data_IF_951152220502
#
_entry.id   IF_951152220502
#
_cell.length_a   1.000
_cell.length_b   1.000
_cell.length_c   1.000
_cell.angle_alpha   90.00
_cell.angle_beta   90.00
_cell.angle_gamma   90.00
#
_symmetry.space_group_name_H-M   'P 1'
#
loop_
_entity.id
_entity.type
_entity.pdbx_description
1 polymer ?
#
# COMPACT_ATOMS: atom_id res chain seq x y z
N UNK A 1 11.22 13.52 -5.89
CA UNK A 1 12.10 13.38 -4.95
C UNK A 1 13.47 12.75 -5.20
N UNK A 2 14.50 13.64 -5.19
CA UNK A 2 15.87 11.99 -5.49
C UNK A 2 16.34 11.64 -4.10
N UNK A 3 17.41 10.93 -4.67
CA UNK A 3 17.82 10.07 -3.18
C UNK A 3 18.40 11.40 -2.31
N UNK A 4 19.34 12.38 -3.28
CA UNK A 4 20.35 13.74 -2.62
C UNK A 4 18.71 14.60 -1.88
N UNK A 5 17.93 14.64 -2.71
CA UNK A 5 16.81 15.34 -1.68
C UNK A 5 16.44 15.22 -0.73
N UNK A 6 15.86 13.83 -0.39
CA UNK A 6 16.30 12.98 1.09
C UNK A 6 16.85 13.39 2.10
N UNK A 7 18.42 13.18 1.97
CA UNK A 7 19.98 13.50 2.60
C UNK A 7 19.64 15.01 2.72
N UNK A 8 19.31 15.95 1.96
CA UNK A 8 19.12 17.35 2.73
C UNK A 8 18.12 17.49 3.68
N UNK A 9 17.47 16.88 3.27
CA UNK A 9 15.95 16.91 4.28
C UNK A 9 16.08 16.50 5.42
N UNK A 10 16.77 15.52 5.55
CA UNK A 10 17.57 14.62 7.06
C UNK A 10 18.64 15.73 7.42
N UNK A 11 19.30 16.22 6.75
CA UNK A 11 20.87 16.76 7.28
C UNK A 11 20.58 18.12 7.63
N UNK A 12 19.35 18.61 7.10
CA UNK A 12 19.49 20.52 7.79
C UNK A 12 17.97 20.61 8.87
N UNK A 13 17.60 19.67 9.18
CA UNK A 13 16.45 19.81 10.11
C UNK A 13 16.32 18.73 11.07
N UNK A 14 14.82 19.32 12.25
CA UNK A 14 14.69 18.45 13.13
C UNK A 14 15.06 17.21 13.29
N UNK A 15 14.82 16.28 11.38
CA UNK A 15 15.35 14.96 11.83
C UNK A 15 16.72 14.71 11.84
N UNK A 16 17.43 15.55 12.08
CA UNK A 16 19.27 15.25 12.27
C UNK A 16 19.44 13.91 13.03
N UNK A 17 18.71 13.35 14.31
CA UNK A 17 18.60 12.75 15.08
C UNK A 17 18.57 11.52 14.29
N UNK A 18 17.87 11.17 12.67
CA UNK A 18 18.16 9.91 12.36
C UNK A 18 18.72 9.56 11.26
N UNK A 19 19.38 8.92 11.61
CA UNK A 19 20.78 8.52 10.66
C UNK A 19 19.83 7.51 9.58
N UNK A 20 19.60 8.55 8.37
CA UNK A 20 19.50 7.69 7.19
C UNK A 20 20.17 6.65 6.08
N UNK A 21 19.99 5.98 6.08
CA UNK A 21 20.23 4.49 4.85
C UNK A 21 19.85 4.77 3.80
N UNK A 22 20.80 4.66 2.54
CA UNK A 22 20.24 4.75 0.87
C UNK A 22 20.37 3.06 0.24
N UNK A 23 19.32 2.57 0.18
CA UNK A 23 19.54 1.48 -0.82
C UNK A 23 18.90 2.17 -2.24
N UNK A 24 19.36 1.04 -3.29
CA UNK A 24 19.34 1.36 -4.82
C UNK A 24 18.22 -0.28 -5.29
N UNK A 25 18.17 -1.01 -4.10
CA UNK A 25 17.29 -2.35 -4.44
C UNK A 25 16.78 -2.58 -2.80
N UNK A 26 15.57 -3.47 -2.82
CA UNK A 26 14.87 -4.04 -1.77
C UNK A 26 16.05 -5.21 -1.14
N UNK A 27 17.17 -5.79 -2.15
CA UNK A 27 17.91 -6.89 -1.89
C UNK A 27 18.99 -6.40 -1.03
N UNK A 28 19.52 -5.19 -1.31
CA UNK A 28 20.43 -4.51 -0.67
C UNK A 28 20.23 -4.30 0.80
N UNK A 29 19.08 -3.28 1.37
CA UNK A 29 18.05 -3.09 2.36
C UNK A 29 17.87 -4.50 3.10
N UNK A 30 17.31 -5.68 2.54
CA UNK A 30 17.83 -7.02 3.02
C UNK A 30 19.10 -7.23 3.77
N UNK A 31 19.91 -7.18 3.71
CA UNK A 31 21.15 -7.98 3.85
C UNK A 31 21.86 -6.50 4.53
N UNK A 32 21.46 -5.26 5.14
CA UNK A 32 21.70 -4.08 6.05
C UNK A 32 20.93 -4.93 7.44
N UNK A 33 19.82 -5.21 7.38
CA UNK A 33 18.60 -5.39 7.93
C UNK A 33 19.36 -7.19 8.88
N UNK A 34 20.06 -7.46 8.52
CA UNK A 34 21.09 -8.78 9.35
C UNK A 34 21.66 -8.22 10.26
N UNK A 35 22.12 -6.97 10.34
CA UNK A 35 23.50 -6.42 10.77
C UNK A 35 23.23 -5.09 11.33
N UNK A 36 22.04 -4.18 11.00
CA UNK A 36 21.88 -3.02 11.45
C UNK A 36 19.86 -3.07 11.57
N UNK A 37 19.89 -2.19 12.54
CA UNK A 37 18.67 -2.54 13.09
C UNK A 37 17.30 -1.16 12.76
N UNK A 38 17.03 -1.34 11.97
CA UNK A 38 16.45 0.09 11.75
C UNK A 38 14.82 0.17 12.16
N UNK A 39 14.64 1.09 12.42
CA UNK A 39 13.27 1.33 12.82
C UNK A 39 12.00 1.85 12.12
N UNK A 40 12.45 2.57 10.81
CA UNK A 40 11.58 2.67 10.31
C UNK A 40 12.07 2.41 8.49
N UNK A 41 11.36 2.24 7.62
CA UNK A 41 11.49 1.92 6.20
C UNK A 41 10.76 2.84 5.17
N UNK A 42 11.33 4.25 4.74
CA UNK A 42 10.75 4.47 3.45
C UNK A 42 11.11 3.93 1.85
N UNK A 43 9.91 3.78 1.66
CA UNK A 43 9.93 3.14 0.40
C UNK A 43 9.41 3.83 -1.23
N UNK A 44 10.88 4.66 -1.58
CA UNK A 44 10.45 5.66 -2.77
C UNK A 44 9.31 4.46 -4.09
N UNK A 45 7.99 4.74 -4.24
CA UNK A 45 7.46 3.99 -5.49
C UNK A 45 7.89 4.63 -6.91
N UNK A 46 7.76 3.79 -7.91
CA UNK A 46 8.23 4.47 -9.50
C UNK A 46 7.00 3.92 -9.71
N UNK A 47 6.38 4.56 -11.37
CA UNK A 47 5.94 4.75 -12.19
C UNK A 47 5.39 3.45 -12.72
N UNK A 48 6.09 2.26 -12.47
CA UNK A 48 6.81 0.67 -13.18
C UNK A 48 5.33 0.25 -12.19
N UNK A 49 4.88 -0.64 -13.41
CA UNK A 49 4.00 -1.76 -12.80
C UNK A 49 4.37 -2.69 -11.72
N UNK A 50 5.65 -3.17 -12.46
CA UNK A 50 6.21 -4.28 -11.73
C UNK A 50 7.11 -3.42 -10.06
N UNK A 51 7.61 -2.21 -10.45
CA UNK A 51 7.83 -1.75 -9.13
C UNK A 51 6.98 -1.39 -8.04
N UNK A 52 5.68 -1.03 -8.30
CA UNK A 52 4.68 -0.96 -7.39
C UNK A 52 4.26 -2.60 -6.82
N UNK A 53 4.11 -3.98 -8.10
CA UNK A 53 3.90 -5.04 -7.25
C UNK A 53 4.97 -5.50 -6.02
N UNK A 54 6.27 -5.41 -6.61
CA UNK A 54 7.69 -5.69 -5.89
C UNK A 54 7.39 -4.77 -4.29
N UNK A 55 7.06 -3.71 -4.80
CA UNK A 55 6.97 -2.50 -3.27
C UNK A 55 5.74 -3.20 -2.33
N UNK A 56 4.50 -3.29 -2.81
CA UNK A 56 3.39 -4.02 -1.63
C UNK A 56 4.08 -5.63 -1.73
N UNK A 57 4.48 -6.39 -2.43
CA UNK A 57 5.06 -7.54 -2.32
C UNK A 57 6.19 -7.69 -0.76
N UNK A 58 7.04 -7.06 -0.97
CA UNK A 58 7.79 -6.26 -0.13
C UNK A 58 7.61 -6.08 1.45
N UNK A 59 7.06 -4.95 1.45
CA UNK A 59 6.14 -4.56 2.48
C UNK A 59 5.18 -5.25 3.27
N UNK A 60 4.45 -6.04 2.61
CA UNK A 60 3.99 -7.51 3.40
C UNK A 60 4.44 -8.00 4.14
N UNK A 61 5.68 -8.77 3.31
CA UNK A 61 6.67 -9.50 4.13
C UNK A 61 7.40 -8.88 4.94
N UNK A 62 7.42 -7.51 4.91
CA UNK A 62 8.24 -7.16 6.25
C UNK A 62 7.38 -7.07 7.50
N UNK A 63 6.19 -6.39 6.88
CA UNK A 63 5.00 -6.64 7.99
C UNK A 63 4.94 -7.91 9.12
N UNK A 64 5.19 -9.16 7.89
CA UNK A 64 5.33 -9.97 8.84
C UNK A 64 6.65 -10.44 9.31
N UNK A 65 7.51 -10.45 9.13
CA UNK A 65 9.30 -10.93 9.68
C UNK A 65 9.87 -9.69 10.65
N UNK A 66 9.12 -8.40 10.22
CA UNK A 66 9.51 -7.20 10.91
C UNK A 66 8.69 -6.50 11.54
N UNK A 67 8.00 -6.80 11.96
CA UNK A 67 6.44 -5.94 11.95
C UNK A 67 7.03 -4.66 12.81
N UNK A 68 7.82 -4.55 13.84
CA UNK A 68 8.10 -3.43 14.45
C UNK A 68 9.02 -2.17 14.10
N UNK A 69 8.97 -2.97 12.36
CA UNK A 69 9.68 -1.68 11.49
C UNK A 69 8.64 -0.92 10.55
N UNK A 70 8.38 0.51 10.83
CA UNK A 70 7.70 1.07 10.47
C UNK A 70 7.80 1.51 8.91
N UNK A 71 6.75 1.62 7.84
CA UNK A 71 6.59 1.26 7.06
C UNK A 71 5.97 2.45 6.15
N UNK A 72 6.69 3.39 5.78
CA UNK A 72 6.36 4.48 4.60
C UNK A 72 6.64 4.52 3.58
N UNK A 73 5.35 4.71 2.82
CA UNK A 73 5.97 4.80 0.84
C UNK A 73 5.63 6.36 0.08
N UNK A 74 6.07 6.65 -0.22
CA UNK A 74 6.88 7.67 -1.09
C UNK A 74 6.52 7.77 -2.43
N UNK A 75 5.57 8.28 -2.61
CA UNK A 75 4.27 7.81 -4.38
C UNK A 75 4.45 9.23 -4.76
N UNK A 76 4.40 9.15 -6.33
CA UNK A 76 4.53 10.61 -7.29
C UNK A 76 3.04 11.48 -6.88
N UNK A 77 2.31 11.03 -6.84
CA UNK A 77 0.79 12.02 -6.65
C UNK A 77 -0.20 11.54 -5.37
N UNK A 78 -1.06 12.32 -5.48
CA UNK A 78 -2.53 11.75 -4.71
C UNK A 78 -3.19 10.69 -5.33
N UNK A 79 -3.61 10.41 -6.82
CA UNK A 79 -3.85 9.12 -7.23
C UNK A 79 -3.12 8.19 -7.16
N UNK A 80 -1.85 7.90 -7.01
CA UNK A 80 -1.17 7.07 -6.79
C UNK A 80 -1.10 6.56 -5.28
N UNK A 81 -0.99 7.60 -4.29
CA UNK A 81 -1.75 7.39 -3.15
C UNK A 81 -2.96 7.11 -2.74
N UNK A 82 -3.48 7.21 -3.62
CA UNK A 82 -5.33 6.45 -3.17
C UNK A 82 -5.18 4.84 -3.88
N UNK A 83 -4.43 4.36 -4.92
CA UNK A 83 -4.31 3.55 -5.32
C UNK A 83 -2.80 2.28 -4.18
N UNK A 84 -2.37 3.11 -4.13
CA UNK A 84 -1.68 2.09 -2.94
C UNK A 84 -2.67 1.90 -1.49
N UNK A 85 -2.87 3.00 -0.95
CA UNK A 85 -3.59 2.85 0.12
C UNK A 85 -4.78 1.75 0.20
N UNK A 86 -5.58 1.70 -1.11
CA UNK A 86 -6.18 0.36 -1.48
C UNK A 86 -6.02 -0.65 -1.54
N UNK A 87 -4.76 -0.63 -2.39
CA UNK A 87 -4.15 -1.82 -2.89
C UNK A 87 -3.12 -2.87 -1.74
N UNK A 88 -3.00 -1.98 -0.34
CA UNK A 88 -1.95 -2.50 -0.08
C UNK A 88 -2.35 -3.76 1.16
N UNK A 89 -1.55 -4.98 1.03
CA UNK A 89 -2.55 -5.68 1.85
C UNK A 89 -2.46 -5.95 3.31
N UNK A 90 -1.71 -4.82 3.50
CA UNK A 90 -0.93 -4.67 5.09
C UNK A 90 -1.31 -3.46 5.10
N UNK A 91 -1.55 -3.17 6.98
CA UNK A 91 -1.51 -1.30 7.04
C UNK A 91 -0.18 -1.10 7.05
N UNK A 92 -0.26 0.10 6.17
CA UNK A 92 1.00 0.84 6.07
C UNK A 92 1.17 1.90 7.31
N UNK A 93 2.03 2.28 7.97
CA UNK A 93 2.15 3.24 8.44
C UNK A 93 2.26 5.01 7.83
N UNK A 94 2.26 4.31 6.87
CA UNK A 94 1.95 6.22 5.80
C UNK A 94 2.08 5.89 4.40
N UNK A 95 1.30 6.82 3.91
CA UNK A 95 1.48 6.87 2.39
C UNK A 95 1.79 8.49 2.22
N UNK A 96 3.03 9.47 1.54
CA UNK A 96 3.27 10.56 1.40
C UNK A 96 3.66 10.69 0.07
N UNK A 97 2.82 11.65 -0.59
CA UNK A 97 3.08 12.03 -1.95
C UNK A 97 4.19 13.00 -1.81
N UNK A 98 5.20 13.04 -3.52
CA UNK A 98 6.11 13.65 -3.43
C UNK A 98 5.74 15.07 -4.09
N UNK A 99 4.46 15.06 -4.21
CA UNK A 99 4.26 16.19 -5.01
C UNK A 99 4.30 17.52 -3.99
N UNK A 100 3.47 17.50 -2.86
CA UNK A 100 3.33 18.15 -1.67
C UNK A 100 4.79 18.89 -1.57
N UNK A 101 4.50 20.37 -0.82
CA UNK A 101 5.62 21.26 -1.27
C UNK A 101 6.33 20.86 0.40
N UNK A 102 8.13 21.08 -0.17
CA UNK A 102 9.22 20.40 1.13
C UNK A 102 8.77 20.88 2.47
N UNK A 103 8.02 21.48 2.93
CA UNK A 103 7.85 22.20 4.20
C UNK A 103 6.81 21.41 4.45
N UNK A 104 5.28 21.00 3.63
CA UNK A 104 4.28 19.51 4.74
C UNK A 104 5.00 18.26 4.27
N UNK A 105 6.08 18.27 3.32
CA UNK A 105 6.49 16.36 3.36
C UNK A 105 7.32 17.04 4.93
N UNK A 106 7.97 17.31 5.52
CA UNK A 106 8.47 17.67 6.49
C UNK A 106 8.18 17.60 7.76
N UNK A 107 6.79 18.00 7.84
CA UNK A 107 6.24 18.19 8.80
C UNK A 107 5.30 16.79 9.09
N UNK A 108 5.30 15.76 8.16
CA UNK A 108 4.56 14.77 7.50
C UNK A 108 5.72 13.36 8.08
N UNK A 109 6.92 13.67 7.89
CA UNK A 109 7.76 12.85 8.36
C UNK A 109 8.18 13.05 9.56
N UNK A 110 8.43 14.65 10.55
CA UNK A 110 8.12 14.46 11.54
C UNK A 110 7.28 13.81 12.50
N UNK A 111 6.01 14.19 12.14
CA UNK A 111 4.46 13.35 12.60
C UNK A 111 5.14 11.51 12.33
N UNK A 112 4.80 10.98 11.13
CA UNK A 112 5.45 9.89 11.65
C UNK A 112 6.81 9.19 11.59
N UNK A 113 7.73 9.96 12.00
CA UNK A 113 8.92 9.03 12.51
C UNK A 113 8.84 8.98 14.33
N UNK A 114 7.84 10.22 14.61
CA UNK A 114 8.12 10.49 16.10
C UNK A 114 6.96 9.85 16.83
N UNK A 115 5.99 9.23 16.27
CA UNK A 115 5.02 8.44 16.81
C UNK A 115 5.66 7.03 17.38
N UNK A 116 6.70 6.76 17.51
CA UNK A 116 7.66 5.73 17.14
C UNK A 116 7.23 5.03 18.32
N UNK A 117 6.91 4.88 19.47
CA UNK A 117 6.33 3.92 20.34
C UNK A 117 4.78 4.02 20.76
N UNK A 118 3.97 3.64 19.95
CA UNK A 118 2.43 3.37 19.58
C UNK A 118 2.74 2.81 18.66
N UNK A 119 2.06 1.77 18.18
CA UNK A 119 1.44 1.26 17.49
C UNK A 119 -0.44 1.81 17.31
N UNK A 120 -0.36 2.83 16.77
CA UNK A 120 -1.48 3.81 17.26
C UNK A 120 -1.87 3.75 15.82
N UNK A 121 -3.09 3.38 16.03
CA UNK A 121 -4.53 4.24 15.40
C UNK A 121 -4.33 6.04 15.13
N UNK A 122 -3.12 6.23 14.63
CA UNK A 122 -3.43 7.38 14.16
C UNK A 122 -4.25 7.49 12.35
N UNK A 123 -5.72 7.11 13.46
CA UNK A 123 -7.16 7.31 12.81
C UNK A 123 -6.99 8.45 12.49
N UNK A 124 -5.71 9.98 12.00
CA UNK A 124 -5.66 10.93 11.30
C UNK A 124 -5.38 11.03 10.12
N UNK A 125 -4.44 10.22 9.88
CA UNK A 125 -3.79 10.39 8.27
C UNK A 125 -3.96 9.16 7.29
N UNK A 126 -4.21 8.30 7.90
CA UNK A 126 -4.65 6.64 7.43
C UNK A 126 -6.28 7.16 6.84
N UNK A 127 -7.31 7.60 8.02
CA UNK A 127 -8.60 6.60 8.32
C UNK A 127 -9.68 8.12 7.25
N UNK A 128 -9.39 9.61 7.33
CA UNK A 128 -10.15 10.38 6.59
C UNK A 128 -9.94 10.25 5.55
N UNK A 129 -9.58 8.86 4.59
CA UNK A 129 -9.91 8.86 3.24
C UNK A 129 -10.27 7.47 3.05
N UNK A 130 -10.51 5.93 4.02
CA UNK A 130 -10.43 5.13 4.20
C UNK A 130 -11.86 4.68 4.34
N UNK A 131 -12.59 5.21 5.43
CA UNK A 131 -13.59 4.54 5.65
C UNK A 131 -15.14 4.61 4.68
N UNK A 132 -15.24 6.03 3.79
CA UNK A 132 -15.93 5.75 2.64
C UNK A 132 -15.49 4.96 1.37
N UNK A 133 -14.36 4.56 1.21
CA UNK A 133 -13.94 4.73 -0.05
C UNK A 133 -13.29 3.09 -0.31
N UNK A 134 -13.13 2.46 0.47
CA UNK A 134 -12.59 1.19 0.35
C UNK A 134 -13.83 0.20 -0.76
N UNK A 135 -13.05 -0.29 -1.51
CA UNK A 135 -13.34 -1.18 -2.41
C UNK A 135 -14.82 -1.93 -1.64
N UNK A 136 -15.63 -2.04 -2.33
CA UNK A 136 -16.83 -3.17 -1.77
C UNK A 136 -16.56 -4.36 -2.44
N UNK A 137 -16.81 -5.70 -1.79
CA UNK A 137 -16.96 -7.51 -1.83
C UNK A 137 -17.54 -7.11 -3.34
N UNK A 138 -18.28 -6.48 -3.80
CA UNK A 138 -19.12 -6.61 -5.60
C UNK A 138 -17.90 -5.99 -6.46
N UNK A 139 -16.84 -4.94 -5.82
CA UNK A 139 -16.00 -3.93 -6.90
C UNK A 139 -14.96 -5.07 -6.91
N UNK A 140 -14.46 -5.64 -5.91
CA UNK A 140 -13.22 -6.46 -6.01
C UNK A 140 -13.41 -7.93 -6.41
N UNK A 141 -14.34 -8.13 -6.35
CA UNK A 141 -15.12 -9.61 -7.23
C UNK A 141 -15.34 -9.09 -8.61
N UNK A 142 -15.40 -8.23 -9.29
CA UNK A 142 -15.48 -7.58 -10.68
C UNK A 142 -13.72 -7.45 -10.86
N UNK A 143 -13.25 -7.08 -10.11
CA UNK A 143 -11.93 -6.52 -10.28
C UNK A 143 -10.76 -7.95 -11.04
N UNK A 144 -11.21 -9.16 -9.75
CA UNK A 144 -10.80 -10.37 -9.98
C UNK A 144 -10.92 -11.22 -11.28
N UNK A 145 -12.56 -11.02 -11.62
CA UNK A 145 -12.90 -11.43 -12.98
C UNK A 145 -12.04 -10.56 -13.97
N UNK A 146 -12.23 -9.52 -13.84
CA UNK A 146 -11.61 -8.43 -14.94
C UNK A 146 -10.12 -9.53 -15.49
N UNK A 147 -9.22 -9.44 -14.07
CA UNK A 147 -7.88 -9.48 -13.96
C UNK A 147 -7.63 -11.26 -14.77
N UNK A 148 -8.89 -11.66 -14.34
CA UNK A 148 -8.66 -13.19 -15.12
C UNK A 148 -9.42 -13.25 -16.81
N UNK A 149 -9.82 -12.38 -17.35
CA UNK A 149 -9.53 -12.05 -18.96
C UNK A 149 -11.20 -11.90 -19.18
N UNK A 150 -12.12 -12.22 -18.12
CA UNK A 150 -13.55 -12.40 -17.97
C UNK A 150 -14.12 -10.66 -18.81
N UNK A 151 -15.20 -10.75 -19.74
CA UNK A 151 -15.78 -9.50 -20.41
C UNK A 151 -17.19 -9.38 -18.84
N UNK A 152 -17.42 -8.05 -19.46
CA UNK A 152 -18.29 -7.24 -18.60
C UNK A 152 -19.84 -8.23 -18.49
N UNK A 153 -20.47 -8.31 -19.96
CA UNK A 153 -21.51 -9.89 -19.76
C UNK A 153 -21.11 -11.12 -18.89
N UNK A 154 -19.85 -11.49 -19.10
CA UNK A 154 -20.08 -12.42 -18.57
C UNK A 154 -19.72 -12.75 -16.69
N UNK A 155 -19.05 -11.29 -16.90
CA UNK A 155 -19.08 -11.09 -15.19
C UNK A 155 -20.47 -11.09 -14.73
N UNK A 156 -21.29 -9.98 -15.36
CA UNK A 156 -22.89 -10.36 -14.88
C UNK A 156 -22.96 -11.61 -15.00
N UNK A 157 -23.23 -12.46 -15.90
CA UNK A 157 -23.52 -13.76 -15.97
C UNK A 157 -23.58 -14.55 -14.54
N UNK A 158 -21.66 -14.35 -14.50
CA UNK A 158 -20.98 -15.62 -13.21
C UNK A 158 -21.90 -14.47 -11.84
N UNK A 159 -21.92 -13.37 -11.67
CA UNK A 159 -22.33 -12.97 -10.47
C UNK A 159 -24.06 -12.48 -10.07
N UNK A 160 -24.65 -13.01 -11.17
CA UNK A 160 -25.93 -12.99 -11.37
C UNK A 160 -26.58 -11.85 -11.25
N UNK A 161 -25.89 -11.13 -11.56
CA UNK A 161 -26.31 -9.62 -11.76
C UNK A 161 -26.43 -8.73 -13.05
N UNK A 162 -27.44 -7.83 -12.97
CA UNK A 162 -27.96 -6.91 -14.23
C UNK A 162 -26.03 -6.64 -14.39
N UNK A 163 -26.14 -6.50 -16.16
CA UNK A 163 -24.73 -5.80 -16.79
C UNK A 163 -24.87 -4.39 -16.77
N UNK A 164 -25.83 -3.69 -16.10
CA UNK A 164 -25.47 -1.90 -16.10
C UNK A 164 -25.25 -1.58 -14.34
N UNK A 165 -25.57 -2.85 -13.80
CA UNK A 165 -24.94 -2.85 -12.32
C UNK A 165 -23.77 -3.27 -12.34
N UNK A 166 -23.09 -4.12 -13.17
CA UNK A 166 -21.31 -4.41 -12.99
C UNK A 166 -21.15 -2.99 -13.44
N UNK A 167 -21.65 -2.43 -14.59
CA UNK A 167 -20.88 -1.25 -15.22
C UNK A 167 -20.86 -0.44 -13.92
N UNK A 168 -21.94 -0.10 -13.25
CA UNK A 168 -21.78 0.91 -12.15
C UNK A 168 -20.71 0.72 -10.98
N UNK A 169 -20.85 -0.61 -10.86
CA UNK A 169 -19.65 -1.11 -9.54
C UNK A 169 -18.01 -0.52 -10.38
N UNK A 170 -18.14 -1.37 -11.56
CA UNK A 170 -16.98 -0.74 -11.87
C UNK A 170 -16.57 0.62 -12.42
N UNK A 171 -17.16 1.25 -12.61
CA UNK A 171 -17.30 3.02 -12.37
C UNK A 171 -16.62 3.03 -11.07
N UNK A 172 -17.57 2.86 -10.18
CA UNK A 172 -17.46 3.23 -8.82
C UNK A 172 -15.86 2.65 -8.34
N UNK A 173 -15.70 1.56 -8.95
CA UNK A 173 -14.09 0.92 -8.64
C UNK A 173 -12.84 1.84 -8.97
N UNK A 174 -13.09 1.88 -10.20
CA UNK A 174 -12.48 3.34 -11.31
C UNK A 174 -12.09 4.48 -10.54
N UNK A 175 -13.06 5.11 -9.87
CA UNK A 175 -12.91 6.19 -8.95
C UNK A 175 -12.84 6.13 -7.55
N UNK A 176 -12.90 5.10 -7.06
CA UNK A 176 -12.04 4.90 -5.51
C UNK A 176 -10.32 4.70 -5.63
N UNK A 177 -10.13 3.44 -6.74
CA UNK A 177 -8.46 3.90 -7.36
C UNK A 177 -7.82 4.75 -7.75
N UNK A 178 -8.89 5.79 -8.07
CA UNK A 178 -8.21 6.67 -8.97
C UNK A 178 -7.89 6.68 -10.29
N UNK A 179 -8.37 6.06 -10.56
CA UNK A 179 -8.18 5.67 -12.62
C UNK A 179 -9.28 5.57 -13.35
N UNK A 180 -8.88 6.17 -14.78
CA UNK A 180 -10.03 6.80 -15.46
C UNK A 180 -9.90 5.85 -16.90
N UNK A 181 -9.28 4.78 -16.69
CA UNK A 181 -9.02 4.31 -17.80
C UNK A 181 -9.57 2.36 -17.56
N UNK A 182 -9.73 1.97 -18.37
CA UNK A 182 -10.16 0.42 -18.15
C UNK A 182 -8.80 -0.49 -18.21
N UNK A 183 -7.69 0.09 -18.48
CA UNK A 183 -6.23 -0.45 -19.19
C UNK A 183 -5.67 -0.03 -17.18
N UNK A 184 -5.88 1.12 -16.70
CA UNK A 184 -5.84 1.46 -15.75
C UNK A 184 -6.23 0.32 -14.80
N UNK A 185 -7.39 -0.01 -14.66
CA UNK A 185 -8.76 -0.22 -13.53
C UNK A 185 -8.04 -1.96 -13.77
N UNK A 186 -7.62 -2.57 -15.08
CA UNK A 186 -6.88 -4.04 -15.50
C UNK A 186 -5.38 -4.00 -14.78
N UNK A 187 -4.36 -2.61 -14.64
CA UNK A 187 -3.00 -2.68 -13.83
C UNK A 187 -3.58 -2.81 -12.61
N UNK A 188 -4.79 -2.14 -11.62
CA UNK A 188 -4.88 -2.34 -10.41
C UNK A 188 -5.43 -3.47 -10.14
N UNK A 189 -6.38 -4.27 -10.62
CA UNK A 189 -6.86 -5.74 -10.32
C UNK A 189 -5.29 -6.46 -10.69
N UNK A 190 -4.74 -6.23 -11.23
CA UNK A 190 -3.46 -7.10 -11.66
C UNK A 190 -2.68 -7.22 -10.28
N UNK A 191 -2.59 -6.21 -9.93
CA UNK A 191 -1.93 -5.77 -8.66
C UNK A 191 -2.82 -5.85 -7.78
N UNK A 192 -3.58 -6.52 -7.38
CA UNK A 192 -4.95 -7.43 -6.18
C UNK A 192 -4.34 -8.65 -6.21
N UNK A 193 -4.36 -9.49 -7.68
CA UNK A 193 -4.30 -10.52 -7.99
C UNK A 193 -3.06 -11.60 -7.73
N UNK A 194 -1.80 -10.77 -8.05
CA UNK A 194 -0.65 -11.16 -8.01
C UNK A 194 0.06 -11.00 -6.31
N UNK A 195 -0.67 -10.35 -5.59
CA UNK A 195 -0.27 -10.66 -4.46
C UNK A 195 -0.67 -11.53 -3.73
N UNK A 196 0.52 -12.66 -3.52
CA UNK A 196 -0.09 -13.90 -3.28
C UNK A 196 -0.80 -13.96 -1.84
N UNK A 197 -2.16 -14.40 -1.79
CA UNK A 197 -2.53 -14.98 -0.95
C UNK A 197 -2.25 -16.23 -0.33
N UNK A 198 -1.27 -15.52 0.68
CA UNK A 198 -0.77 -17.05 1.54
C UNK A 198 -2.38 -16.79 2.84
N UNK A 199 -3.56 -17.75 2.59
CA UNK A 199 -4.07 -18.77 3.18
C UNK A 199 -3.60 -18.13 4.72
N UNK A 200 -4.70 -17.44 5.15
CA UNK A 200 -4.65 -17.32 6.58
C UNK A 200 -4.07 -19.13 6.83
N UNK A 201 -3.46 -19.03 7.40
CA UNK A 201 -2.81 -20.62 8.14
C UNK A 201 -4.58 -20.78 9.08
N UNK A 202 -5.35 -21.52 8.82
CA UNK A 202 -6.34 -22.11 9.70
C UNK A 202 -5.92 -21.94 10.47
N UNK A 203 -5.80 -21.15 11.34
CA UNK A 203 -5.52 -21.37 13.36
C UNK A 203 -6.81 -22.74 13.27
N UNK A 204 -5.98 -24.26 12.93
CA UNK A 204 -6.97 -24.80 13.72
C UNK A 204 -7.87 -24.99 14.30
N UNK A 205 -8.73 -24.95 14.53
CA UNK A 205 -9.67 -25.10 15.80
C UNK A 205 -8.93 -26.38 16.69
N UNK A 206 -8.41 -25.76 17.02
CA UNK A 206 -7.69 -26.67 18.41
C UNK A 206 -8.47 -26.71 19.63
N UNK A 207 -10.03 -26.62 19.84
CA UNK A 207 -10.28 -26.37 20.88
C UNK A 207 -9.78 -26.69 22.09
N UNK A 208 -9.32 -25.59 23.05
CA UNK A 208 -9.19 -25.93 24.19
C UNK A 208 -10.25 -26.73 24.94
N UNK A 209 -10.40 -27.63 25.69
CA UNK A 209 -10.54 -27.24 26.65
C UNK A 209 -10.29 -28.72 27.44
N UNK A 210 -9.30 -28.55 29.01
CA UNK A 210 -9.17 -29.80 30.01
C UNK A 210 -10.39 -29.62 30.40
N UNK A 211 -10.39 -30.95 30.68
CA UNK A 211 -10.59 -31.68 31.36
C UNK A 211 -10.96 -33.38 31.59
#
# INVERSE_FOLDING_TARGET
>A
MSAIGLQHLFAQSELSQYQLHLFNDFDGFKKALYHVNFFSLIYSLSDAREARRNCLAHLRDLAFTHSHIQRIILVSDEMEARLISHLSPSRLHGVVSKSVTLEHLRKEFMVLLSETLRINDNMLNHWYCSQNRMLSPTERAILRYMSCGYSIPEIAAQLKRNIKTIRAHKFNAMVKLGVNSDVGLLDAADILTHLPVRETRSVGLNKPTFL
#
